data_IF_304569749554
#
_entry.id   IF_304569749554
#
_cell.length_a   1.000
_cell.length_b   1.000
_cell.length_c   1.000
_cell.angle_alpha   90.00
_cell.angle_beta   90.00
_cell.angle_gamma   90.00
#
_symmetry.space_group_name_H-M   'P 1'
#
loop_
_entity.id
_entity.type
_entity.pdbx_description
1 polymer ?
#
# COMPACT_ATOMS: atom_id res chain seq x y z
N UNK A 1 -1.63 5.91 13.52
CA UNK A 1 -1.89 6.06 12.08
C UNK A 1 -0.54 6.52 11.25
N UNK A 2 -0.28 7.70 11.48
CA UNK A 2 0.73 8.65 10.91
C UNK A 2 2.00 8.33 11.22
N UNK A 3 2.92 7.56 12.16
CA UNK A 3 4.02 6.33 12.06
C UNK A 3 3.97 5.53 11.17
N UNK A 4 3.31 4.86 10.53
CA UNK A 4 3.09 3.71 10.19
C UNK A 4 3.33 4.00 8.83
N UNK A 5 2.18 5.15 8.41
CA UNK A 5 2.62 5.46 7.11
C UNK A 5 4.01 6.58 6.53
N UNK A 6 4.65 6.90 7.84
CA UNK A 6 5.87 7.50 7.31
C UNK A 6 7.13 6.32 7.45
N UNK A 7 6.85 5.17 8.05
CA UNK A 7 7.94 3.95 7.69
C UNK A 7 7.81 3.33 6.53
N UNK A 8 6.18 3.47 5.68
CA UNK A 8 6.32 2.99 5.04
C UNK A 8 6.83 3.54 3.25
N UNK A 9 6.57 4.80 3.48
CA UNK A 9 6.67 5.71 2.69
C UNK A 9 8.58 5.82 2.57
N UNK A 10 9.26 5.89 3.53
CA UNK A 10 10.70 5.91 3.69
C UNK A 10 11.01 4.13 2.95
N UNK A 11 10.25 3.29 3.59
CA UNK A 11 11.43 1.81 3.33
C UNK A 11 10.56 1.68 1.53
N UNK A 12 9.31 2.17 1.44
CA UNK A 12 9.40 2.17 -0.29
C UNK A 12 10.32 3.02 -1.28
N UNK A 13 10.34 3.88 -0.66
CA UNK A 13 11.73 5.04 -1.51
C UNK A 13 13.13 4.78 -1.52
N UNK A 14 13.04 4.17 -0.27
CA UNK A 14 14.71 3.09 0.01
C UNK A 14 14.87 1.79 -0.78
N UNK A 15 14.04 0.96 -1.16
CA UNK A 15 13.61 -0.25 -1.90
C UNK A 15 13.72 0.26 -3.13
N UNK A 16 12.97 1.49 -3.66
CA UNK A 16 12.69 1.38 -5.63
C UNK A 16 14.33 2.37 -5.66
N UNK A 17 15.34 2.83 -4.65
CA UNK A 17 16.25 3.53 -5.07
C UNK A 17 17.61 2.36 -4.97
N UNK A 18 17.23 1.08 -4.25
CA UNK A 18 18.01 0.35 -4.18
C UNK A 18 18.63 -0.61 -5.22
N UNK A 19 16.83 -1.01 -5.84
CA UNK A 19 16.70 -1.98 -6.65
C UNK A 19 17.10 -1.82 -8.09
N UNK A 20 16.58 -0.55 -8.57
CA UNK A 20 16.26 0.28 -9.52
C UNK A 20 17.35 1.55 -9.68
N UNK A 21 17.84 1.75 -9.25
CA UNK A 21 18.71 2.97 -8.86
C UNK A 21 17.85 4.28 -9.23
N UNK A 22 16.73 4.68 -8.64
CA UNK A 22 15.62 5.70 -8.43
C UNK A 22 16.36 6.83 -7.85
N UNK A 23 15.50 7.77 -8.61
CA UNK A 23 16.07 9.08 -7.49
C UNK A 23 15.37 9.48 -6.51
N UNK A 24 15.64 9.07 -5.74
CA UNK A 24 14.83 9.70 -4.11
C UNK A 24 14.56 10.33 -3.99
N UNK A 25 15.23 11.85 -4.25
CA UNK A 25 13.90 13.49 -4.38
C UNK A 25 13.33 13.20 -5.04
N UNK A 26 12.88 12.38 -6.15
CA UNK A 26 11.52 12.21 -7.28
C UNK A 26 10.76 11.03 -7.02
N UNK A 27 11.05 10.58 -5.92
CA UNK A 27 9.71 8.99 -5.68
C UNK A 27 9.05 9.56 -4.78
N UNK A 28 7.90 9.70 -5.20
CA UNK A 28 6.56 9.85 -4.87
C UNK A 28 5.78 8.46 -4.42
N UNK A 29 5.32 8.82 -2.96
CA UNK A 29 4.96 7.52 -2.61
C UNK A 29 3.27 7.66 -2.33
N UNK A 30 2.38 7.05 -2.51
CA UNK A 30 0.59 7.47 -2.05
C UNK A 30 0.34 6.06 -1.77
N UNK A 31 -0.43 6.78 -0.76
CA UNK A 31 -0.90 5.72 0.41
C UNK A 31 -2.23 5.64 0.90
N UNK A 32 -3.39 4.59 0.12
CA UNK A 32 -5.11 5.41 0.36
C UNK A 32 -4.75 4.08 1.16
N UNK A 33 -6.11 4.04 2.03
CA UNK A 33 -6.51 3.09 2.81
C UNK A 33 -8.22 3.02 2.12
N UNK A 34 -8.33 2.03 1.50
CA UNK A 34 -9.88 1.54 1.14
C UNK A 34 -10.80 1.01 2.21
N UNK A 35 -11.76 0.99 2.05
CA UNK A 35 -12.79 0.18 2.79
C UNK A 35 -13.18 -1.26 2.76
N UNK A 36 -12.58 -2.55 3.38
CA UNK A 36 -12.96 -3.80 2.76
C UNK A 36 -14.35 -3.61 1.66
N UNK A 37 -15.44 -3.08 2.28
CA UNK A 37 -16.79 -3.26 1.90
C UNK A 37 -16.66 -2.76 0.27
N UNK A 38 -15.68 -1.87 0.15
CA UNK A 38 -15.67 -0.84 -1.37
C UNK A 38 -14.53 -1.32 -2.09
N UNK A 39 -13.71 -2.47 -1.88
CA UNK A 39 -12.70 -3.52 -2.45
C UNK A 39 -13.55 -4.92 -2.84
N UNK A 40 -13.57 -5.36 -4.47
CA UNK A 40 -13.91 -6.45 -4.21
C UNK A 40 -12.99 -7.53 -4.54
N UNK A 41 -13.14 -8.62 -4.97
CA UNK A 41 -12.36 -9.93 -5.23
C UNK A 41 -13.00 -10.92 -5.57
N UNK A 42 -12.97 -11.71 -6.85
CA UNK A 42 -14.08 -12.54 -7.15
C UNK A 42 -15.20 -12.53 -7.41
N UNK A 43 -15.47 -11.46 -7.21
CA UNK A 43 -17.29 -10.87 -7.66
C UNK A 43 -17.92 -10.56 -5.90
N UNK A 44 -16.99 -10.95 -5.42
CA UNK A 44 -17.59 -10.23 -3.51
C UNK A 44 -16.49 -9.05 -3.07
N UNK A 45 -17.43 -8.49 -2.08
CA UNK A 45 -16.15 -7.55 -0.79
C UNK A 45 -15.32 -8.41 -0.27
N UNK A 46 -14.34 -7.83 0.14
CA UNK A 46 -13.09 -8.58 0.76
C UNK A 46 -14.15 -8.83 2.05
N UNK A 47 -14.43 -8.15 2.65
CA UNK A 47 -15.47 -8.03 3.88
C UNK A 47 -15.90 -9.53 3.63
N UNK A 48 -16.77 -10.07 2.88
CA UNK A 48 -17.52 -11.52 3.07
C UNK A 48 -16.43 -12.65 2.19
N UNK A 49 -15.58 -12.13 1.75
CA UNK A 49 -13.98 -13.55 1.53
C UNK A 49 -14.07 -13.72 2.96
N UNK A 50 -13.41 -12.54 3.77
CA UNK A 50 -13.04 -13.01 4.89
C UNK A 50 -13.53 -13.53 5.93
N UNK A 51 -14.87 -13.41 5.83
CA UNK A 51 -16.24 -14.67 6.47
C UNK A 51 -15.73 -16.32 6.14
N UNK A 52 -14.97 -16.12 5.01
CA UNK A 52 -15.47 -17.84 4.76
C UNK A 52 -13.87 -18.55 4.87
N UNK A 53 -13.21 -17.68 5.42
CA UNK A 53 -11.55 -18.31 5.30
C UNK A 53 -11.68 -18.63 7.03
#
# INVERSE_FOLDING_TARGET
>A
MLRKKKALIKGATDLLVNVLGKSRARTVVIIEEINPDSYGFGGESITEVRKKS
#
